data_IF_282900786833
#
_entry.id   IF_282900786833
#
_cell.length_a   1.000
_cell.length_b   1.000
_cell.length_c   1.000
_cell.angle_alpha   90.00
_cell.angle_beta   90.00
_cell.angle_gamma   90.00
#
_symmetry.space_group_name_H-M   'P 1'
#
loop_
_entity.id
_entity.type
_entity.pdbx_description
1 polymer ?
#
# COMPACT_ATOMS: atom_id res chain seq x y z
N UNK A 1 -20.83 -37.12 -20.03
CA UNK A 1 -21.24 -35.74 -19.82
C UNK A 1 -19.90 -35.88 -18.48
N UNK A 2 -19.03 -35.27 -18.87
CA UNK A 2 -17.98 -34.64 -17.70
C UNK A 2 -18.52 -33.97 -16.81
N UNK A 3 -18.79 -33.87 -15.34
CA UNK A 3 -19.11 -33.02 -14.34
C UNK A 3 -18.19 -32.24 -13.67
N UNK A 4 -18.28 -30.92 -14.46
CA UNK A 4 -17.29 -29.75 -14.22
C UNK A 4 -16.91 -29.89 -12.35
N UNK A 5 -16.19 -29.50 -12.01
CA UNK A 5 -15.88 -29.94 -10.64
C UNK A 5 -15.60 -28.22 -9.92
N UNK A 6 -16.73 -27.78 -10.09
CA UNK A 6 -16.77 -25.84 -9.69
C UNK A 6 -16.20 -26.03 -8.59
N UNK A 7 -16.19 -26.85 -7.45
CA UNK A 7 -15.21 -26.33 -6.39
C UNK A 7 -13.79 -26.05 -6.39
N UNK A 8 -13.10 -26.50 -7.25
CA UNK A 8 -12.16 -26.33 -7.66
C UNK A 8 -11.38 -24.56 -8.10
N UNK A 9 -12.43 -23.81 -8.38
CA UNK A 9 -11.96 -21.78 -8.28
C UNK A 9 -12.15 -21.39 -6.96
N UNK A 10 -12.50 -22.43 -6.32
CA UNK A 10 -12.57 -21.70 -4.34
C UNK A 10 -11.08 -21.80 -3.65
N UNK A 11 -10.51 -22.50 -4.35
CA UNK A 11 -9.15 -22.76 -3.81
C UNK A 11 -7.85 -21.78 -4.68
N UNK A 12 -7.10 -21.12 -3.56
CA UNK A 12 -6.23 -19.95 -3.69
C UNK A 12 -6.34 -18.70 -4.70
N UNK A 13 -7.15 -17.86 -3.45
CA UNK A 13 -6.52 -16.67 -3.67
C UNK A 13 -5.99 -16.57 -2.59
N UNK A 14 -4.52 -16.89 -2.95
CA UNK A 14 -3.40 -17.24 -1.86
C UNK A 14 -3.17 -15.16 -1.37
N UNK A 15 -3.30 -16.51 0.22
CA UNK A 15 -3.55 -14.74 1.43
C UNK A 15 -2.15 -14.01 0.84
N UNK A 16 -1.62 -12.73 0.03
CA UNK A 16 -0.28 -12.49 -0.45
C UNK A 16 0.07 -11.20 1.06
N UNK A 17 0.62 -11.36 1.37
CA UNK A 17 1.36 -9.84 2.27
C UNK A 17 1.32 -8.76 1.16
N UNK A 18 0.94 -7.76 0.90
CA UNK A 18 1.33 -6.30 0.54
C UNK A 18 1.97 -5.45 1.39
N UNK A 19 2.79 -4.97 0.97
CA UNK A 19 3.93 -3.75 1.51
C UNK A 19 2.73 -2.73 0.86
N UNK A 20 2.85 -1.59 2.04
CA UNK A 20 2.36 -0.33 1.43
C UNK A 20 2.69 1.10 2.28
N UNK A 21 3.17 1.68 1.20
CA UNK A 21 3.72 2.84 1.49
C UNK A 21 2.74 3.62 1.83
N UNK A 22 2.64 4.77 2.73
CA UNK A 22 2.46 5.82 2.82
C UNK A 22 2.32 6.88 2.06
N UNK A 23 1.27 7.35 1.29
CA UNK A 23 1.25 8.82 0.17
C UNK A 23 0.17 9.56 -0.03
N UNK A 24 0.66 10.89 0.10
CA UNK A 24 -0.27 11.74 -0.38
C UNK A 24 -0.89 11.60 -1.43
N UNK A 25 -2.30 11.52 -1.79
CA UNK A 25 -2.97 11.79 -3.10
C UNK A 25 -4.05 12.84 -3.13
N UNK A 26 -4.52 13.47 -4.25
CA UNK A 26 -5.13 14.49 -4.57
C UNK A 26 -4.51 15.66 -4.84
N UNK A 27 -4.50 16.99 -5.06
CA UNK A 27 -4.30 18.32 -4.73
C UNK A 27 -3.91 18.87 -3.86
N UNK A 28 -3.35 19.05 -3.62
CA UNK A 28 -3.00 20.35 -2.89
C UNK A 28 -3.22 21.46 -2.65
N UNK A 29 -4.43 22.09 -2.22
CA UNK A 29 -4.68 23.38 -2.13
C UNK A 29 -4.52 24.65 -1.18
N UNK A 30 -4.47 25.93 -1.17
CA UNK A 30 -4.28 26.90 -0.18
C UNK A 30 -5.40 27.72 -0.87
N UNK A 31 -6.07 28.27 0.31
CA UNK A 31 -7.14 29.03 0.60
C UNK A 31 -7.08 30.20 1.62
N UNK A 32 -7.76 31.37 1.08
CA UNK A 32 -7.85 32.42 2.14
C UNK A 32 -9.35 32.99 2.47
N UNK A 33 -9.25 32.17 3.92
CA UNK A 33 -10.77 32.99 4.18
C UNK A 33 -10.56 34.16 5.43
N UNK A 34 -11.06 35.27 5.13
CA UNK A 34 -11.45 36.18 6.29
C UNK A 34 -9.83 36.68 6.74
N UNK A 35 -8.27 36.18 5.85
CA UNK A 35 -7.49 36.75 6.05
C UNK A 35 -6.66 35.34 6.83
N UNK A 36 -7.39 34.42 7.03
CA UNK A 36 -6.56 33.48 7.47
C UNK A 36 -5.90 32.37 6.00
N UNK A 37 -4.49 31.86 6.07
CA UNK A 37 -4.48 31.02 5.00
C UNK A 37 -4.85 29.81 5.71
N UNK A 38 -5.50 28.81 5.18
CA UNK A 38 -6.15 27.27 5.11
C UNK A 38 -5.13 26.55 4.19
N UNK A 39 -4.69 25.79 4.53
CA UNK A 39 -3.93 24.86 3.32
C UNK A 39 -4.50 23.38 3.53
N UNK A 40 -4.69 22.74 2.33
CA UNK A 40 -5.05 21.36 2.56
C UNK A 40 -4.02 20.25 2.05
N UNK A 41 -3.69 19.85 2.33
CA UNK A 41 -2.27 19.00 1.92
C UNK A 41 -2.84 17.99 0.87
N UNK A 42 -4.44 17.79 0.73
CA UNK A 42 -4.85 16.00 -0.01
C UNK A 42 -4.81 14.82 1.05
N UNK A 43 -4.98 13.73 0.64
CA UNK A 43 -5.99 12.96 1.70
C UNK A 43 -4.44 11.96 1.91
N UNK A 44 -3.90 11.43 3.21
CA UNK A 44 -2.90 10.68 3.14
C UNK A 44 -3.91 9.17 3.12
N UNK A 45 -2.84 8.40 2.63
CA UNK A 45 -3.63 6.79 2.43
C UNK A 45 -2.27 6.09 2.14
N UNK A 46 -2.67 4.49 2.04
CA UNK A 46 -1.63 3.53 1.92
C UNK A 46 -1.80 2.97 1.13
N UNK A 47 -0.99 3.22 0.28
CA UNK A 47 -0.93 2.35 -1.46
C UNK A 47 -0.30 1.29 -1.19
N UNK A 48 -0.72 0.27 -2.20
CA UNK A 48 -0.04 -1.21 -2.27
C UNK A 48 1.55 -0.87 -3.02
N UNK A 49 2.66 -1.23 -2.86
CA UNK A 49 3.61 -0.83 -3.76
C UNK A 49 4.21 -2.50 -4.35
N UNK A 50 3.87 -3.68 -3.62
CA UNK A 50 4.38 -4.65 -4.21
C UNK A 50 3.11 -5.80 -2.94
N UNK A 51 3.04 -7.22 -3.63
CA UNK A 51 2.63 -8.44 -3.16
C UNK A 51 3.67 -9.56 -3.42
N UNK A 52 3.98 -9.78 -1.70
CA UNK A 52 4.22 -11.32 -1.73
C UNK A 52 3.88 -12.53 -1.76
N UNK A 53 3.90 -13.65 -1.70
CA UNK A 53 3.58 -14.90 -1.00
C UNK A 53 4.12 -15.29 0.02
N UNK A 54 5.10 -14.51 0.86
CA UNK A 54 5.94 -14.54 2.03
C UNK A 54 6.12 -13.40 2.95
N UNK A 55 6.00 -13.34 4.21
CA UNK A 55 5.83 -12.41 5.02
C UNK A 55 7.80 -11.97 4.93
N UNK A 56 8.72 -13.04 5.16
CA UNK A 56 9.84 -12.96 5.35
C UNK A 56 10.52 -11.79 4.27
N UNK A 57 9.97 -12.61 2.89
CA UNK A 57 10.52 -12.19 1.50
C UNK A 57 9.82 -10.84 1.61
N UNK A 58 8.58 -10.00 2.11
CA UNK A 58 7.84 -9.00 2.29
C UNK A 58 8.63 -7.91 3.10
N UNK A 59 9.14 -8.20 3.81
CA UNK A 59 10.22 -7.47 4.89
C UNK A 59 11.26 -7.21 4.45
N UNK A 60 12.48 -8.43 3.93
CA UNK A 60 13.50 -8.34 3.42
C UNK A 60 13.38 -7.26 2.41
N UNK A 61 12.60 -7.41 1.52
CA UNK A 61 12.88 -6.32 0.46
C UNK A 61 11.89 -4.97 0.64
N UNK A 62 11.08 -4.63 1.53
CA UNK A 62 10.29 -3.58 2.40
C UNK A 62 11.76 -2.66 2.75
N UNK A 63 12.88 -3.51 3.74
CA UNK A 63 13.75 -3.01 4.13
C UNK A 63 14.84 -2.05 3.07
N UNK A 64 14.91 -3.42 2.33
CA UNK A 64 15.84 -2.68 1.54
C UNK A 64 15.59 -1.90 0.82
N UNK A 65 14.29 -1.30 0.12
CA UNK A 65 13.47 -0.74 -0.36
C UNK A 65 13.66 0.58 0.28
N UNK A 66 13.42 0.51 1.17
CA UNK A 66 13.55 2.07 2.33
C UNK A 66 15.14 2.17 2.67
N UNK A 67 15.92 1.24 2.10
CA UNK A 67 17.47 2.02 2.49
C UNK A 67 17.86 2.34 1.42
N UNK A 68 17.88 1.44 0.29
CA UNK A 68 18.33 2.48 -1.28
C UNK A 68 17.74 3.55 -1.57
N UNK A 69 16.71 3.85 -1.26
CA UNK A 69 16.23 5.41 -1.08
C UNK A 69 16.23 6.51 -0.18
N UNK A 70 16.59 5.36 0.64
CA UNK A 70 17.04 6.65 2.03
C UNK A 70 15.85 7.56 2.30
N UNK A 71 14.68 6.55 2.74
CA UNK A 71 12.71 6.98 2.99
C UNK A 71 13.21 6.53 4.72
N UNK A 72 12.32 7.36 5.20
CA UNK A 72 11.91 6.85 6.67
C UNK A 72 10.76 5.46 6.86
N UNK A 73 11.44 4.49 7.82
CA UNK A 73 10.68 3.32 8.31
C UNK A 73 8.97 3.22 8.19
N UNK A 74 8.82 4.62 8.99
CA UNK A 74 7.40 4.28 9.56
C UNK A 74 6.44 4.78 8.21
N UNK A 75 6.94 5.19 7.18
CA UNK A 75 5.85 5.53 6.17
C UNK A 75 5.56 4.17 5.37
N UNK A 76 5.89 3.09 5.48
CA UNK A 76 5.53 1.64 5.07
C UNK A 76 5.18 0.69 5.84
N UNK A 77 4.02 -0.18 5.60
CA UNK A 77 3.84 -1.41 6.28
C UNK A 77 3.55 -2.46 5.42
N UNK A 78 3.78 -3.79 5.84
CA UNK A 78 3.21 -5.03 5.78
C UNK A 78 1.88 -5.41 6.00
N UNK A 79 0.82 -5.67 5.23
CA UNK A 79 -0.55 -6.28 5.58
C UNK A 79 -0.57 -7.92 4.81
N UNK A 80 -1.72 -8.15 5.55
CA UNK A 80 -2.34 -9.53 5.04
C UNK A 80 -3.58 -9.16 3.77
#
# INVERSE_FOLDING_TARGET
MPTQDFRRLEHTMAKTWKVKALTVTGTATERVENGIHIYDPGKQEWLVIKEFDDFEKAENWMTDYIRKNHFYYGDFKITR
#
